data_IF_806773253918
#
_entry.id   IF_806773253918
#
_cell.length_a   1.000
_cell.length_b   1.000
_cell.length_c   1.000
_cell.angle_alpha   90.00
_cell.angle_beta   90.00
_cell.angle_gamma   90.00
#
_symmetry.space_group_name_H-M   'P 1'
#
loop_
_entity.id
_entity.type
_entity.pdbx_description
1 polymer ?
#
# COMPACT_ATOMS: atom_id res chain seq x y z
N UNK A 1 -28.39 39.76 -61.35
CA UNK A 1 -28.49 37.66 -60.79
C UNK A 1 -27.25 37.56 -60.57
N UNK A 2 -26.08 38.00 -60.84
CA UNK A 2 -24.76 37.27 -60.55
C UNK A 2 -24.08 37.11 -59.66
N UNK A 3 -24.12 38.48 -58.60
CA UNK A 3 -24.00 38.21 -57.12
C UNK A 3 -24.29 36.99 -55.96
N UNK A 4 -25.62 37.32 -56.70
CA UNK A 4 -26.47 35.72 -55.66
C UNK A 4 -26.57 34.92 -56.12
N UNK A 5 -25.14 34.56 -57.19
CA UNK A 5 -24.50 33.09 -57.47
C UNK A 5 -23.22 32.97 -57.02
N UNK A 6 -22.73 34.37 -56.99
CA UNK A 6 -20.96 33.85 -56.08
C UNK A 6 -21.55 33.82 -54.63
N UNK A 7 -22.23 35.18 -53.84
CA UNK A 7 -22.75 35.18 -52.82
C UNK A 7 -23.24 33.34 -52.47
N UNK A 8 -24.02 32.89 -53.04
CA UNK A 8 -23.99 30.95 -52.86
C UNK A 8 -22.87 30.37 -52.89
N UNK A 9 -22.13 30.82 -53.94
CA UNK A 9 -20.56 29.74 -54.42
C UNK A 9 -19.77 29.91 -52.68
N UNK A 10 -19.42 31.36 -52.27
CA UNK A 10 -18.78 31.57 -51.48
C UNK A 10 -19.53 30.66 -49.99
N UNK A 11 -20.63 31.51 -49.55
CA UNK A 11 -21.33 30.47 -48.56
C UNK A 11 -20.93 28.73 -48.34
N UNK A 12 -20.78 28.43 -49.66
CA UNK A 12 -21.08 27.18 -49.95
C UNK A 12 -19.50 26.54 -49.49
N UNK A 13 -18.42 27.06 -50.23
CA UNK A 13 -17.29 27.13 -49.94
C UNK A 13 -16.80 26.99 -47.65
N UNK A 14 -17.07 28.43 -47.40
CA UNK A 14 -16.92 28.72 -45.94
C UNK A 14 -17.73 27.37 -45.66
N UNK A 15 -19.16 27.01 -45.29
CA UNK A 15 -19.46 25.63 -44.93
C UNK A 15 -18.82 24.35 -44.96
N UNK A 16 -18.00 24.44 -46.19
CA UNK A 16 -17.25 23.06 -46.36
C UNK A 16 -15.66 23.26 -45.89
N UNK A 17 -15.39 24.37 -45.70
CA UNK A 17 -14.05 24.61 -44.58
C UNK A 17 -13.93 24.21 -43.48
N UNK A 18 -15.46 25.19 -42.68
CA UNK A 18 -16.01 24.64 -41.46
C UNK A 18 -16.59 23.02 -41.20
N UNK A 19 -16.87 22.94 -42.02
CA UNK A 19 -17.01 21.25 -41.74
C UNK A 19 -15.84 20.43 -41.74
N UNK A 20 -14.74 20.76 -42.83
CA UNK A 20 -13.56 19.81 -42.78
C UNK A 20 -12.74 20.53 -41.53
N UNK A 21 -12.81 21.48 -40.98
CA UNK A 21 -12.10 22.18 -39.69
C UNK A 21 -12.99 21.09 -38.13
N UNK A 22 -13.84 21.11 -38.45
CA UNK A 22 -14.55 20.07 -37.73
C UNK A 22 -15.02 18.95 -37.43
N UNK A 23 -14.61 17.99 -38.70
CA UNK A 23 -14.24 16.69 -38.84
C UNK A 23 -12.39 16.65 -38.21
N UNK A 24 -11.89 17.24 -39.22
CA UNK A 24 -10.31 17.77 -37.95
C UNK A 24 -10.64 17.63 -36.89
N UNK A 25 -10.93 18.54 -36.61
CA UNK A 25 -10.50 18.47 -34.78
C UNK A 25 -11.44 17.51 -33.97
N UNK A 26 -12.94 16.84 -34.52
CA UNK A 26 -13.38 15.37 -34.11
C UNK A 26 -12.30 14.56 -34.17
N UNK A 27 -11.60 13.93 -35.34
CA UNK A 27 -10.45 13.30 -35.79
C UNK A 27 -9.22 13.27 -34.47
N UNK A 28 -8.77 14.71 -34.30
CA UNK A 28 -8.09 14.52 -33.28
C UNK A 28 -8.36 14.40 -32.07
N UNK A 29 -10.05 14.68 -31.67
CA UNK A 29 -9.87 14.44 -30.23
C UNK A 29 -10.31 12.64 -30.34
N UNK A 30 -10.89 12.16 -31.47
CA UNK A 30 -10.55 10.36 -31.34
C UNK A 30 -9.16 9.76 -31.16
N UNK A 31 -8.53 10.71 -31.85
CA UNK A 31 -6.56 10.14 -31.78
C UNK A 31 -6.34 10.01 -30.09
N UNK A 32 -6.75 11.33 -29.90
CA UNK A 32 -6.49 11.52 -28.09
C UNK A 32 -6.82 10.65 -27.35
N UNK A 33 -8.28 9.98 -27.78
CA UNK A 33 -8.83 9.12 -26.56
C UNK A 33 -8.13 7.99 -26.77
N UNK A 34 -8.08 7.22 -28.05
CA UNK A 34 -7.26 6.05 -28.31
C UNK A 34 -5.74 6.06 -27.89
N UNK A 35 -5.26 7.31 -27.89
CA UNK A 35 -3.78 7.23 -27.18
C UNK A 35 -3.65 7.25 -25.97
N UNK A 36 -4.56 7.58 -25.23
CA UNK A 36 -4.98 7.45 -23.28
C UNK A 36 -5.40 6.48 -23.19
N UNK A 37 -6.18 5.57 -24.04
CA UNK A 37 -6.94 3.98 -23.89
C UNK A 37 -5.55 3.26 -23.85
N UNK A 38 -4.79 3.30 -25.10
CA UNK A 38 -3.65 2.38 -25.41
C UNK A 38 -2.89 2.67 -24.13
N UNK A 39 -2.23 4.05 -23.50
CA UNK A 39 -1.50 4.13 -22.75
C UNK A 39 -1.86 3.27 -21.23
N UNK A 40 -3.19 3.75 -20.82
CA UNK A 40 -3.80 3.14 -20.19
C UNK A 40 -3.76 1.48 -19.72
N UNK A 41 -4.23 0.31 -20.90
CA UNK A 41 -4.01 -0.44 -21.38
C UNK A 41 -2.28 -1.00 -21.03
N UNK A 42 -1.24 -0.36 -21.60
CA UNK A 42 -0.13 -0.76 -21.64
C UNK A 42 0.42 -0.43 -20.07
N UNK A 43 0.07 0.73 -19.35
CA UNK A 43 0.01 0.47 -17.95
C UNK A 43 -0.24 -0.31 -17.13
N UNK A 44 -1.54 -0.75 -17.23
CA UNK A 44 -1.79 -1.92 -16.80
C UNK A 44 -1.13 -3.65 -17.34
N UNK A 45 -0.72 -3.75 -18.31
CA UNK A 45 -0.27 -4.11 -18.40
C UNK A 45 1.14 -4.85 -18.44
N UNK A 46 2.06 -3.57 -17.97
CA UNK A 46 3.30 -3.36 -17.98
C UNK A 46 3.56 -3.25 -16.27
N UNK A 47 2.18 -3.51 -15.18
CA UNK A 47 2.41 -3.40 -13.95
C UNK A 47 2.10 -4.93 -13.84
N UNK A 48 1.09 -5.62 -14.72
CA UNK A 48 1.36 -7.26 -14.23
C UNK A 48 2.33 -7.60 -14.89
N UNK A 49 3.50 -7.84 -15.66
CA UNK A 49 4.77 -7.75 -15.73
C UNK A 49 5.64 -7.51 -15.38
N UNK A 50 5.65 -6.47 -14.16
CA UNK A 50 6.87 -6.08 -13.29
C UNK A 50 6.43 -6.72 -11.75
N UNK A 51 5.27 -6.87 -11.23
CA UNK A 51 4.54 -8.07 -10.30
C UNK A 51 4.97 -9.23 -10.72
N UNK A 52 5.08 -9.58 -12.14
CA UNK A 52 5.54 -11.25 -12.40
C UNK A 52 7.17 -11.09 -12.00
N UNK A 53 7.58 -10.20 -12.69
CA UNK A 53 9.49 -9.89 -12.16
C UNK A 53 9.40 -10.10 -11.17
N UNK A 54 8.90 -9.29 -10.16
CA UNK A 54 9.21 -8.82 -8.68
C UNK A 54 9.17 -10.28 -7.69
N UNK A 55 7.74 -10.90 -8.30
CA UNK A 55 7.82 -12.37 -7.64
C UNK A 55 9.07 -13.59 -8.22
N UNK A 56 9.02 -13.39 -9.02
CA UNK A 56 10.23 -14.22 -9.82
C UNK A 56 11.22 -14.07 -8.95
N UNK A 57 12.22 -12.40 -8.53
CA UNK A 57 13.49 -12.42 -8.34
C UNK A 57 12.98 -12.72 -7.14
N UNK A 58 12.03 -12.26 -5.91
CA UNK A 58 11.77 -12.80 -4.72
C UNK A 58 12.25 -14.42 -4.69
N UNK A 59 11.12 -15.20 -5.13
CA UNK A 59 10.97 -16.67 -5.20
C UNK A 59 12.64 -17.01 -5.29
N UNK A 60 13.67 -16.35 -6.19
CA UNK A 60 14.89 -17.03 -6.75
C UNK A 60 15.76 -16.62 -5.47
N UNK A 61 15.56 -15.24 -4.61
CA UNK A 61 16.16 -14.93 -3.45
C UNK A 61 16.04 -16.00 -2.30
N UNK A 62 14.80 -16.29 -2.17
CA UNK A 62 14.58 -17.13 -0.81
C UNK A 62 14.79 -18.41 -1.29
N UNK A 63 15.11 -18.91 -2.42
CA UNK A 63 15.93 -20.38 -2.91
C UNK A 63 17.48 -19.72 -2.39
N UNK A 64 18.30 -18.88 -2.84
CA UNK A 64 19.57 -18.71 -2.68
C UNK A 64 19.62 -18.60 -1.14
N UNK A 65 19.36 -17.86 -0.74
CA UNK A 65 19.36 -17.05 0.90
C UNK A 65 19.35 -18.49 2.04
N UNK A 66 19.46 -18.54 3.41
CA UNK A 66 19.33 -18.95 4.28
C UNK A 66 18.87 -18.19 5.62
N UNK A 67 18.13 -19.19 6.67
CA UNK A 67 17.81 -18.28 7.98
C UNK A 67 16.96 -17.44 7.59
N UNK A 68 17.24 -15.77 8.31
CA UNK A 68 16.64 -14.92 8.56
C UNK A 68 15.93 -14.30 7.40
N UNK A 69 17.20 -13.77 6.56
CA UNK A 69 16.77 -13.48 4.71
C UNK A 69 16.21 -14.46 4.04
N UNK A 70 16.30 -15.87 4.23
CA UNK A 70 15.27 -16.53 3.26
C UNK A 70 13.83 -16.37 4.19
N UNK A 71 13.06 -15.61 5.08
CA UNK A 71 12.23 -15.68 5.93
C UNK A 71 11.79 -14.39 5.46
N UNK A 72 12.43 -13.64 5.44
CA UNK A 72 12.21 -12.42 4.36
C UNK A 72 11.69 -11.87 3.33
N UNK A 73 12.48 -13.32 2.27
CA UNK A 73 12.38 -13.29 0.81
C UNK A 73 10.74 -14.39 0.55
N UNK A 74 10.88 -15.04 1.45
CA UNK A 74 9.23 -15.82 1.68
C UNK A 74 8.18 -14.95 1.78
N UNK A 75 8.76 -13.89 3.33
CA UNK A 75 7.30 -13.24 3.33
C UNK A 75 7.10 -11.87 2.06
N UNK A 76 8.05 -11.91 1.55
CA UNK A 76 8.26 -10.63 0.37
C UNK A 76 7.31 -11.76 -1.19
N UNK A 77 7.58 -12.50 -1.19
CA UNK A 77 6.57 -13.50 -2.01
C UNK A 77 5.14 -13.47 -1.94
N UNK A 78 4.90 -14.08 -0.44
CA UNK A 78 3.14 -13.91 0.37
C UNK A 78 2.94 -13.08 -0.05
N UNK A 79 4.03 -11.61 -0.46
CA UNK A 79 2.73 -10.09 -0.09
C UNK A 79 2.47 -9.62 -1.39
N UNK A 80 3.75 -9.88 -2.58
CA UNK A 80 3.51 -9.27 -3.80
C UNK A 80 2.54 -10.55 -4.32
N UNK A 81 1.67 -11.89 -3.84
CA UNK A 81 0.80 -12.30 -4.21
C UNK A 81 -0.10 -12.00 -3.58
N UNK A 82 -0.54 -11.32 -2.86
CA UNK A 82 -1.68 -11.21 -2.20
C UNK A 82 -2.50 -10.09 -2.89
N UNK A 83 -3.82 -10.27 -3.30
CA UNK A 83 -4.58 -9.45 -3.89
C UNK A 83 -4.81 -7.68 -3.71
N UNK A 84 -4.40 -7.22 -4.82
CA UNK A 84 -4.22 -5.73 -4.96
C UNK A 84 -2.94 -5.65 -4.26
N UNK A 85 -1.71 -5.94 -4.04
CA UNK A 85 -0.28 -5.56 -3.80
C UNK A 85 0.12 -4.81 -4.72
N UNK A 86 -0.52 -4.48 -5.82
CA UNK A 86 0.07 -3.05 -6.63
C UNK A 86 -0.87 -2.09 -6.45
N UNK A 87 -1.60 -1.77 -5.37
CA UNK A 87 -3.02 -1.13 -5.18
C UNK A 87 -2.20 0.17 -4.09
N UNK A 88 -2.16 1.38 -4.67
CA UNK A 88 -1.78 1.99 -3.57
C UNK A 88 -2.87 2.26 -2.25
N UNK A 89 -4.07 2.27 -2.46
CA UNK A 89 -4.92 1.96 -1.40
C UNK A 89 -4.64 1.20 -0.41
N UNK A 90 -4.00 -0.23 -0.85
CA UNK A 90 -3.55 -1.15 0.26
C UNK A 90 -2.55 -0.54 1.41
N UNK A 91 -1.87 0.29 0.97
CA UNK A 91 -0.99 1.00 2.03
C UNK A 91 -1.57 1.49 3.25
N UNK A 92 -2.84 2.46 2.71
CA UNK A 92 -3.11 3.32 3.46
C UNK A 92 -4.73 2.36 4.43
N UNK A 93 -4.71 1.62 4.00
CA UNK A 93 -5.42 0.48 4.97
C UNK A 93 -5.00 -0.20 5.75
N UNK A 94 -3.19 -0.85 5.20
CA UNK A 94 -2.67 -1.41 6.41
C UNK A 94 -2.35 -0.40 7.60
N UNK A 95 -2.05 1.06 7.14
CA UNK A 95 -1.64 1.74 8.06
C UNK A 95 -2.66 2.20 9.11
N UNK A 96 -4.25 2.65 8.44
CA UNK A 96 -5.25 2.54 9.62
C UNK A 96 -5.25 1.12 10.20
N UNK A 97 -5.52 0.40 9.70
CA UNK A 97 -5.66 -1.10 10.72
C UNK A 97 -4.34 -1.25 11.83
N UNK A 98 -3.09 -0.79 11.12
CA UNK A 98 -2.15 -0.96 12.21
C UNK A 98 -2.28 -0.14 13.22
N UNK A 99 -2.92 1.47 12.83
CA UNK A 99 -3.21 2.59 14.03
C UNK A 99 -4.43 1.97 15.17
N UNK A 100 -5.49 1.68 14.40
CA UNK A 100 -6.67 1.23 15.44
C UNK A 100 -6.12 -0.17 16.59
N UNK A 101 -4.80 -1.26 15.81
CA UNK A 101 -4.64 -2.29 16.44
C UNK A 101 -3.54 -1.89 17.66
N UNK A 102 -2.65 -0.54 17.63
CA UNK A 102 -1.93 -0.04 18.69
C UNK A 102 -2.98 0.60 20.02
N UNK A 103 -4.15 1.44 19.26
CA UNK A 103 -4.86 2.07 19.93
C UNK A 103 -5.87 0.69 21.01
N UNK A 104 -6.16 -0.41 20.20
CA UNK A 104 -6.45 -1.29 21.03
C UNK A 104 -5.73 -2.13 22.28
N UNK A 105 -4.77 -2.31 21.77
CA UNK A 105 -3.71 -2.30 22.49
C UNK A 105 -3.17 -1.52 23.44
N UNK A 106 -3.02 -0.23 23.42
CA UNK A 106 -2.96 0.72 24.59
C UNK A 106 -4.25 0.72 25.70
N UNK A 107 -5.92 0.63 24.95
CA UNK A 107 -6.44 0.94 26.03
C UNK A 107 -6.54 -0.74 26.48
N UNK A 108 -6.15 -1.48 26.38
CA UNK A 108 -5.99 -3.27 26.97
C UNK A 108 -4.78 -2.67 27.82
N UNK A 109 -3.45 -2.10 27.94
CA UNK A 109 -2.68 -1.98 28.71
C UNK A 109 -3.15 -1.56 29.83
N UNK A 110 -3.76 0.01 29.11
CA UNK A 110 -4.17 0.89 30.49
C UNK A 110 -5.78 -0.16 31.54
N UNK A 111 -6.42 -0.68 31.01
CA UNK A 111 -7.21 -1.68 31.42
C UNK A 111 -6.44 -2.21 32.90
N UNK A 112 -5.56 -2.96 31.96
CA UNK A 112 -4.93 -4.11 32.74
C UNK A 112 -4.37 -3.57 33.93
N UNK A 113 -3.20 -2.46 33.53
CA UNK A 113 -2.61 -1.40 34.91
C UNK A 113 -3.54 -0.60 35.50
N UNK A 114 -5.09 -0.48 35.58
CA UNK A 114 -5.80 -0.11 36.16
C UNK A 114 -6.52 -1.18 36.75
N UNK A 115 -6.92 -2.27 36.72
CA UNK A 115 -7.12 -3.35 37.41
C UNK A 115 -5.71 -4.13 38.79
N UNK A 116 -4.10 -3.81 37.95
CA UNK A 116 -3.21 -4.09 39.01
C UNK A 116 -3.03 -3.06 40.33
N UNK A 117 -3.58 -1.61 39.90
CA UNK A 117 -3.61 -0.71 40.67
C UNK A 117 -4.38 -1.20 41.43
N UNK A 118 -5.96 -1.40 41.44
CA UNK A 118 -7.43 -1.65 42.16
C UNK A 118 -6.23 -2.74 43.22
N UNK A 119 -5.96 -3.71 42.63
CA UNK A 119 -5.91 -4.38 43.48
C UNK A 119 -4.31 -3.98 44.37
N UNK A 120 -3.70 -3.91 43.97
CA UNK A 120 -2.04 -3.00 45.12
C UNK A 120 -2.73 -2.13 45.84
N UNK A 121 -4.17 -1.34 45.92
CA UNK A 121 -4.68 -0.40 46.73
C UNK A 121 -5.30 -1.11 48.11
N UNK A 122 -6.08 -2.64 47.39
CA UNK A 122 -6.90 -3.42 48.09
C UNK A 122 -5.80 -4.47 48.90
N UNK A 123 -4.24 -4.59 48.87
CA UNK A 123 -2.84 -5.50 49.27
C UNK A 123 -2.83 -4.23 50.06
N UNK A 124 -2.85 -2.69 49.85
CA UNK A 124 -2.21 -1.79 50.91
C UNK A 124 -2.73 -1.50 51.98
N UNK A 125 -4.44 -2.02 51.87
CA UNK A 125 -5.61 -2.14 53.38
C UNK A 125 -4.67 -2.84 54.08
N UNK A 126 -4.55 -4.58 53.59
CA UNK A 126 -4.68 -5.67 54.22
C UNK A 126 -2.99 -5.59 54.36
N UNK A 127 -2.50 -5.88 55.88
CA UNK A 127 -0.96 -5.94 56.26
C UNK A 127 0.09 -5.96 55.73
N UNK A 128 1.03 -5.07 56.10
CA UNK A 128 2.58 -5.63 54.80
C UNK A 128 3.11 -7.01 55.01
N UNK A 129 3.09 -7.92 54.20
CA UNK A 129 3.93 -8.79 54.32
C UNK A 129 5.18 -8.67 54.13
N UNK A 130 6.20 -8.67 54.87
CA UNK A 130 7.58 -8.38 54.43
C UNK A 130 8.15 -9.53 53.49
N UNK A 131 8.74 -9.05 52.70
CA UNK A 131 9.14 -9.71 51.43
C UNK A 131 10.61 -10.26 52.23
N UNK A 132 10.36 -11.44 52.35
CA UNK A 132 11.57 -12.45 53.22
C UNK A 132 13.14 -12.01 52.06
N UNK A 133 13.87 -11.28 52.66
CA UNK A 133 15.07 -11.21 52.07
C UNK A 133 15.93 -12.24 51.49
N UNK A 134 15.59 -12.71 50.14
CA UNK A 134 16.85 -13.79 49.45
C UNK A 134 17.96 -13.13 49.33
N UNK A 135 18.61 -14.07 50.26
CA UNK A 135 20.23 -13.58 49.94
C UNK A 135 20.34 -13.69 48.27
N UNK A 136 21.42 -12.40 47.75
CA UNK A 136 21.90 -12.55 46.49
C UNK A 136 22.76 -14.03 46.26
N UNK A 137 22.21 -14.56 45.31
CA UNK A 137 22.40 -15.42 44.33
C UNK A 137 24.21 -15.51 43.99
N UNK A 138 25.27 -16.27 44.67
CA UNK A 138 26.52 -16.44 44.52
C UNK A 138 26.76 -17.62 43.56
N UNK A 139 27.30 -17.10 42.43
CA UNK A 139 27.68 -18.36 41.06
C UNK A 139 28.62 -19.42 41.93
N UNK A 140 28.78 -20.60 42.53
CA UNK A 140 29.94 -20.80 43.14
C UNK A 140 30.02 -21.76 41.65
N UNK A 141 31.69 -21.28 41.21
CA UNK A 141 32.45 -21.91 40.69
C UNK A 141 32.32 -21.79 38.83
N UNK A 142 32.59 -20.43 38.17
CA UNK A 142 33.67 -20.38 36.90
C UNK A 142 35.18 -19.97 37.83
N UNK A 143 35.79 -20.90 37.54
CA UNK A 143 37.00 -20.95 38.37
C UNK A 143 37.90 -21.82 38.03
N UNK A 144 38.50 -22.51 36.99
CA UNK A 144 39.80 -22.96 36.40
C UNK A 144 40.31 -24.25 35.78
N UNK A 145 40.83 -23.75 34.48
CA UNK A 145 41.36 -24.64 33.60
C UNK A 145 40.94 -25.71 32.69
#
# INVERSE_FOLDING_TARGET
MFENLLGNLKEKFQESQERKRLEKEEMNRMQREVDFRERQVFQEEFKKNALKIAIGRAKKDAAKKSGMQKLVALNRVKRLQEPGANNPSNFFNKFSTYTQKNLARTEENKKRTAGMREEAEKMRGEKPITPGIRKPFQPSGFGKR
#
